data_IF_984974472801
#
_entry.id   IF_984974472801
#
_cell.length_a   1.000
_cell.length_b   1.000
_cell.length_c   1.000
_cell.angle_alpha   90.00
_cell.angle_beta   90.00
_cell.angle_gamma   90.00
#
_symmetry.space_group_name_H-M   'P 1'
#
loop_
_entity.id
_entity.type
_entity.pdbx_description
1 polymer ?
#
# COMPACT_ATOMS: atom_id res chain seq x y z
N UNK A 1 -50.23 -42.25 11.28
CA UNK A 1 -49.44 -41.15 11.11
C UNK A 1 -48.81 -41.43 9.73
N UNK A 2 -48.86 -39.73 9.28
CA UNK A 2 -48.21 -39.45 8.22
C UNK A 2 -46.60 -39.07 8.33
N UNK A 3 -45.84 -39.75 8.19
CA UNK A 3 -44.51 -39.40 7.71
C UNK A 3 -44.10 -38.30 7.12
N UNK A 4 -43.93 -36.63 7.73
CA UNK A 4 -43.65 -35.60 7.19
C UNK A 4 -41.75 -36.23 6.74
N UNK A 5 -41.68 -36.41 4.99
CA UNK A 5 -40.69 -35.99 4.69
C UNK A 5 -40.26 -34.41 4.81
N UNK A 6 -39.26 -34.41 5.68
CA UNK A 6 -38.50 -33.10 5.89
C UNK A 6 -38.07 -33.03 4.43
N UNK A 7 -37.78 -31.47 3.83
CA UNK A 7 -36.93 -31.35 2.51
C UNK A 7 -35.78 -30.81 3.24
N UNK A 8 -34.72 -32.20 2.11
CA UNK A 8 -33.35 -32.01 2.86
C UNK A 8 -33.25 -30.74 2.32
N UNK A 9 -32.63 -29.87 3.00
CA UNK A 9 -31.81 -28.61 3.17
C UNK A 9 -30.21 -28.89 1.81
N UNK A 10 -30.54 -28.62 1.05
CA UNK A 10 -29.63 -28.23 0.00
C UNK A 10 -28.23 -27.64 0.04
N UNK A 11 -27.85 -27.71 1.42
CA UNK A 11 -26.62 -26.84 1.78
C UNK A 11 -25.10 -27.62 2.07
N UNK A 12 -25.14 -28.95 0.94
CA UNK A 12 -24.08 -29.42 0.72
C UNK A 12 -23.27 -29.78 -0.86
N UNK A 13 -23.75 -28.94 -1.75
CA UNK A 13 -23.26 -28.98 -2.92
C UNK A 13 -21.84 -28.29 -2.51
N UNK A 14 -20.33 -28.76 -2.64
CA UNK A 14 -19.21 -28.89 -2.20
C UNK A 14 -19.16 -27.48 -2.89
N UNK A 15 -19.54 -26.27 -3.66
CA UNK A 15 -19.38 -25.22 -4.36
C UNK A 15 -19.09 -23.92 -3.40
N UNK A 16 -17.66 -23.26 -3.56
CA UNK A 16 -16.85 -22.39 -2.79
C UNK A 16 -17.86 -21.54 -3.12
N UNK A 17 -18.37 -20.59 -2.56
CA UNK A 17 -19.02 -19.44 -2.57
C UNK A 17 -18.58 -18.20 -2.83
N UNK A 18 -18.23 -17.82 -4.32
CA UNK A 18 -17.43 -17.09 -4.68
C UNK A 18 -18.15 -15.26 -3.55
N UNK A 19 -17.22 -15.62 -3.15
CA UNK A 19 -17.38 -13.69 -2.25
C UNK A 19 -16.93 -13.09 -3.19
N UNK A 20 -17.81 -11.45 -2.77
CA UNK A 20 -17.63 -10.38 -3.91
C UNK A 20 -15.87 -10.22 -3.25
N UNK A 21 -15.32 -10.59 -2.67
CA UNK A 21 -13.96 -10.37 -2.90
C UNK A 21 -13.10 -11.25 -3.48
N UNK A 22 -13.24 -12.60 -3.85
CA UNK A 22 -12.51 -13.20 -5.11
C UNK A 22 -12.68 -12.69 -6.50
N UNK A 23 -13.69 -11.60 -6.38
CA UNK A 23 -13.22 -10.81 -7.83
C UNK A 23 -12.63 -9.48 -8.25
N UNK A 24 -11.96 -9.06 -6.20
CA UNK A 24 -10.66 -8.32 -6.66
C UNK A 24 -9.60 -8.54 -6.61
N UNK A 25 -8.56 -7.57 -7.19
CA UNK A 25 -7.47 -7.35 -7.14
C UNK A 25 -6.61 -8.41 -6.14
N UNK A 26 -5.75 -8.75 -6.20
CA UNK A 26 -4.81 -9.41 -4.47
C UNK A 26 -4.61 -8.02 -3.79
N UNK A 27 -4.75 -7.92 -2.16
CA UNK A 27 -4.53 -6.85 -1.52
C UNK A 27 -3.06 -6.32 -1.61
N UNK A 28 -2.49 -5.20 -1.85
CA UNK A 28 -0.82 -4.83 -2.12
C UNK A 28 -0.60 -4.69 -0.71
N UNK A 29 -1.70 -4.93 0.48
CA UNK A 29 -0.30 -4.39 1.56
C UNK A 29 -0.67 -5.46 2.28
N UNK A 30 1.05 -5.64 3.15
CA UNK A 30 1.16 -6.78 3.95
C UNK A 30 0.48 -7.40 4.34
N UNK A 31 0.17 -8.29 5.69
CA UNK A 31 -0.93 -8.91 6.51
C UNK A 31 -0.58 -8.06 7.75
N UNK A 32 0.69 -7.57 7.84
CA UNK A 32 0.64 -6.72 9.46
C UNK A 32 -0.15 -5.32 8.97
N UNK A 33 -0.06 -4.67 7.82
CA UNK A 33 -0.69 -2.90 7.96
C UNK A 33 -1.99 -3.79 7.69
N UNK A 34 -2.65 -5.29 7.11
CA UNK A 34 -4.00 -5.39 7.16
C UNK A 34 -4.84 -5.49 8.83
N UNK A 35 -4.15 -6.19 9.08
CA UNK A 35 -4.74 -6.17 11.04
C UNK A 35 -4.52 -5.15 11.19
N UNK A 36 -4.24 -4.14 10.97
CA UNK A 36 -4.01 -2.45 11.40
C UNK A 36 -5.25 -2.22 11.11
N UNK A 37 -6.45 -2.57 10.21
CA UNK A 37 -7.29 -2.39 9.45
C UNK A 37 -6.87 -0.76 8.25
N UNK A 38 -5.83 -1.44 7.56
CA UNK A 38 -5.09 -0.85 6.52
C UNK A 38 -5.80 -1.85 5.09
N UNK A 39 -6.74 -1.22 4.85
CA UNK A 39 -7.05 -1.97 3.36
C UNK A 39 -7.33 -0.74 2.44
N UNK A 40 -7.36 -1.65 1.06
CA UNK A 40 -7.48 -0.78 0.09
C UNK A 40 -8.81 0.33 -0.17
N UNK A 41 -9.89 -0.23 0.53
CA UNK A 41 -10.86 0.71 1.16
C UNK A 41 -10.74 2.04 2.04
N UNK A 42 -9.76 1.97 3.02
CA UNK A 42 -9.59 3.08 3.95
C UNK A 42 -8.70 4.53 3.16
N UNK A 43 -9.56 5.71 3.78
CA UNK A 43 -9.06 6.46 3.17
C UNK A 43 -7.84 7.00 3.15
N UNK A 44 -6.84 6.24 4.03
CA UNK A 44 -5.60 6.09 4.75
C UNK A 44 -4.67 5.27 3.20
N UNK A 45 -5.04 4.56 2.39
CA UNK A 45 -4.49 3.70 1.47
C UNK A 45 -3.90 4.01 0.43
N UNK A 46 -4.57 5.32 -0.17
CA UNK A 46 -3.73 6.70 -0.96
C UNK A 46 -2.32 6.63 -0.38
N UNK A 47 -2.47 7.57 0.78
CA UNK A 47 -1.59 8.03 1.08
C UNK A 47 -0.47 7.09 1.98
N UNK A 48 -1.00 5.78 2.12
CA UNK A 48 0.17 4.86 2.56
C UNK A 48 1.22 4.26 0.97
N UNK A 49 0.27 4.49 0.06
CA UNK A 49 0.86 3.95 -1.08
C UNK A 49 1.48 4.93 -1.49
N UNK A 50 1.54 5.87 -1.94
CA UNK A 50 2.49 7.32 -2.12
C UNK A 50 3.83 7.55 -0.92
N UNK A 51 3.56 6.73 0.48
CA UNK A 51 4.59 6.71 0.88
C UNK A 51 5.58 5.50 1.04
N UNK A 52 4.73 4.79 0.20
CA UNK A 52 5.46 2.83 -0.10
C UNK A 52 6.01 3.64 -1.51
N UNK A 53 5.66 4.32 -2.18
CA UNK A 53 6.31 4.49 -3.59
C UNK A 53 7.70 5.72 -3.37
N UNK A 54 8.23 6.10 -2.67
CA UNK A 54 9.17 6.42 -2.12
C UNK A 54 10.10 5.33 -1.76
N UNK A 55 10.53 5.29 -2.60
CA UNK A 55 11.40 3.64 -3.25
C UNK A 55 12.57 3.96 -3.43
N UNK A 56 13.74 4.03 -1.70
CA UNK A 56 14.92 4.52 -2.14
C UNK A 56 16.24 3.44 -3.03
N UNK A 57 14.98 2.30 -3.05
CA UNK A 57 16.10 1.31 -4.41
C UNK A 57 15.86 1.87 -5.78
N UNK A 58 15.60 3.13 -5.90
CA UNK A 58 15.17 3.41 -7.37
C UNK A 58 16.49 4.47 -7.60
N UNK A 59 17.25 4.32 -8.78
CA UNK A 59 18.30 4.88 -9.03
C UNK A 59 17.94 6.84 -8.92
N UNK A 60 16.65 6.70 -9.56
CA UNK A 60 16.11 8.58 -9.45
C UNK A 60 16.19 8.39 -7.53
N UNK A 61 15.57 8.27 -7.34
CA UNK A 61 15.63 8.74 -5.99
C UNK A 61 16.94 9.25 -5.53
N UNK A 62 17.58 8.48 -5.75
CA UNK A 62 19.31 8.60 -5.12
C UNK A 62 19.70 9.89 -5.88
N UNK A 63 19.68 10.32 -7.38
CA UNK A 63 20.06 11.06 -7.84
C UNK A 63 19.25 12.27 -7.58
N UNK A 64 17.82 12.64 -7.12
CA UNK A 64 17.39 13.38 -6.68
C UNK A 64 18.27 13.70 -5.48
N UNK A 65 18.11 12.93 -4.54
CA UNK A 65 18.63 13.04 -3.54
C UNK A 65 20.25 14.22 -3.59
N UNK A 66 20.86 13.28 -4.28
CA UNK A 66 22.17 13.95 -4.45
C UNK A 66 22.47 15.42 -5.23
N UNK A 67 21.34 15.99 -5.82
CA UNK A 67 21.04 17.13 -6.35
C UNK A 67 21.02 17.87 -5.54
N UNK A 68 19.54 17.43 -4.60
CA UNK A 68 19.27 18.73 -3.48
C UNK A 68 20.13 18.98 -2.85
N UNK A 69 20.92 17.66 -2.02
CA UNK A 69 22.05 18.24 -1.36
C UNK A 69 23.23 18.99 -1.89
N UNK A 70 23.82 18.79 -2.90
CA UNK A 70 24.86 19.77 -3.31
C UNK A 70 24.39 20.66 -3.82
N UNK A 71 23.23 21.29 -4.03
CA UNK A 71 23.09 22.18 -4.65
C UNK A 71 22.59 23.12 -3.26
N UNK A 72 21.55 22.48 -1.77
CA UNK A 72 21.77 23.17 -0.68
C UNK A 72 23.40 23.81 -0.08
N UNK A 73 24.38 22.58 -0.44
CA UNK A 73 25.68 22.25 0.00
C UNK A 73 26.89 23.59 -0.56
N UNK A 74 26.49 23.82 -1.87
CA UNK A 74 26.71 24.83 -3.06
C UNK A 74 26.66 26.12 -2.50
N UNK A 75 25.26 25.90 -2.33
CA UNK A 75 24.46 27.52 -1.89
C UNK A 75 25.24 27.84 -0.45
N UNK A 76 25.64 27.09 0.55
CA UNK A 76 25.92 27.27 1.87
C UNK A 76 27.32 27.78 1.59
N UNK A 77 28.34 27.10 0.83
CA UNK A 77 29.61 26.91 0.43
C UNK A 77 29.55 28.71 0.10
N UNK A 78 28.91 29.09 -1.03
CA UNK A 78 28.91 30.14 -1.56
C UNK A 78 28.61 31.35 -0.61
N UNK A 79 27.90 31.34 -0.07
CA UNK A 79 27.57 32.35 0.90
C UNK A 79 28.76 32.76 1.77
N UNK A 80 29.06 31.31 2.33
CA UNK A 80 30.51 31.58 3.11
C UNK A 80 31.57 32.24 2.78
N UNK A 81 31.59 31.89 1.53
CA UNK A 81 32.76 32.41 0.45
C UNK A 81 32.37 33.85 0.31
N UNK A 82 31.48 34.23 -0.21
CA UNK A 82 31.34 35.84 -0.05
C UNK A 82 31.54 36.91 1.46
N UNK A 83 31.36 35.67 2.51
CA UNK A 83 31.04 36.54 3.70
C UNK A 83 32.56 36.48 4.02
N UNK A 84 33.70 35.55 3.82
CA UNK A 84 34.87 35.90 3.75
C UNK A 84 36.10 36.83 2.83
N UNK A 85 35.53 37.08 2.02
CA UNK A 85 35.97 38.06 0.71
C UNK A 85 35.30 39.82 1.08
#
# INVERSE_FOLDING_TARGET
MQEHDEPEHPEDSGVELVEPEDFLPANPFPLDAQRMGIDRWSDNAGMIAVASSLDSRKLSHKIVAWVMLLSITAWLAFQLWVQMT
#
